data_IF_717598803938
#
_entry.id   IF_717598803938
#
_cell.length_a   1.000
_cell.length_b   1.000
_cell.length_c   1.000
_cell.angle_alpha   90.00
_cell.angle_beta   90.00
_cell.angle_gamma   90.00
#
_symmetry.space_group_name_H-M   'P 1'
#
loop_
_entity.id
_entity.type
_entity.pdbx_description
1 polymer ?
#
# COMPACT_ATOMS: atom_id res chain seq x y z
N UNK A 1 -13.18 15.23 -96.66
CA UNK A 1 -11.54 14.72 -96.05
C UNK A 1 -11.05 15.69 -95.72
N UNK A 2 -10.13 15.39 -94.22
CA UNK A 2 -10.10 14.70 -93.17
C UNK A 2 -9.55 15.57 -91.98
N UNK A 3 -10.57 16.00 -90.69
CA UNK A 3 -10.36 15.38 -89.11
C UNK A 3 -9.33 15.94 -88.58
N UNK A 4 -9.41 16.99 -87.66
CA UNK A 4 -8.25 16.26 -86.12
C UNK A 4 -8.66 17.89 -85.38
N UNK A 5 -9.15 18.25 -84.73
CA UNK A 5 -10.41 18.16 -83.43
C UNK A 5 -8.99 18.62 -82.07
N UNK A 6 -9.35 19.48 -81.62
CA UNK A 6 -9.05 19.79 -80.34
C UNK A 6 -8.05 20.16 -79.40
N UNK A 7 -7.06 20.98 -78.60
CA UNK A 7 -6.65 20.51 -77.19
C UNK A 7 -7.42 21.52 -76.16
N UNK A 8 -7.90 20.87 -74.91
CA UNK A 8 -8.63 21.55 -73.95
C UNK A 8 -7.48 21.88 -72.94
N UNK A 9 -7.75 23.42 -72.17
CA UNK A 9 -6.71 23.86 -71.18
C UNK A 9 -6.77 23.06 -70.42
N UNK A 10 -5.53 22.89 -69.45
CA UNK A 10 -4.53 22.69 -68.28
C UNK A 10 -5.69 22.55 -67.20
N UNK A 11 -5.95 21.78 -66.22
CA UNK A 11 -6.16 22.03 -64.72
C UNK A 11 -4.74 21.15 -64.07
N UNK A 12 -3.94 21.61 -63.40
CA UNK A 12 -3.34 21.22 -62.31
C UNK A 12 -3.37 21.12 -61.54
N UNK A 13 -3.58 19.54 -61.13
CA UNK A 13 -4.05 19.48 -58.96
C UNK A 13 -2.63 19.29 -58.46
N UNK A 14 -2.15 20.86 -57.42
CA UNK A 14 -1.17 20.02 -56.72
C UNK A 14 -1.15 19.09 -55.76
N UNK A 15 0.16 17.49 -56.62
CA UNK A 15 -0.32 15.93 -55.43
C UNK A 15 0.46 16.76 -54.12
N UNK A 16 -0.25 17.09 -53.42
CA UNK A 16 -0.17 17.04 -51.80
C UNK A 16 0.94 15.71 -51.39
N UNK A 17 1.56 15.46 -51.11
CA UNK A 17 2.26 14.32 -50.30
C UNK A 17 2.54 14.04 -49.48
N UNK A 18 1.09 12.53 -49.65
CA UNK A 18 0.42 12.28 -48.60
C UNK A 18 1.13 11.48 -47.83
N UNK A 19 2.55 10.80 -48.00
CA UNK A 19 3.22 9.30 -47.25
C UNK A 19 4.04 10.44 -45.86
N UNK A 20 4.51 11.70 -46.74
CA UNK A 20 4.98 12.54 -45.34
C UNK A 20 4.50 13.41 -44.11
N UNK A 21 2.68 13.74 -44.61
CA UNK A 21 1.41 14.03 -43.78
C UNK A 21 1.36 12.86 -42.96
N UNK A 22 2.06 11.01 -43.33
CA UNK A 22 1.41 10.31 -42.55
C UNK A 22 2.33 10.10 -41.66
N UNK A 23 4.10 10.38 -41.88
CA UNK A 23 5.03 10.24 -41.00
C UNK A 23 4.88 11.42 -40.17
N UNK A 24 4.60 12.41 -40.30
CA UNK A 24 4.93 13.14 -39.48
C UNK A 24 3.88 13.48 -38.38
N UNK A 25 2.37 12.76 -38.71
CA UNK A 25 1.40 12.56 -37.85
C UNK A 25 1.81 11.34 -37.08
N UNK A 26 2.38 10.27 -37.29
CA UNK A 26 2.97 9.28 -36.63
C UNK A 26 3.78 9.56 -35.27
N UNK A 27 4.65 10.56 -36.10
CA UNK A 27 6.00 10.74 -35.06
C UNK A 27 5.51 11.58 -33.51
N UNK A 28 4.43 12.52 -34.23
CA UNK A 28 3.44 13.36 -33.12
C UNK A 28 2.82 12.58 -32.29
N UNK A 29 2.64 11.21 -32.89
CA UNK A 29 1.19 10.46 -31.96
C UNK A 29 2.05 9.73 -31.21
N UNK A 30 3.32 9.23 -31.46
CA UNK A 30 4.39 8.44 -30.53
C UNK A 30 4.76 9.63 -29.39
N UNK A 31 5.23 10.95 -29.62
CA UNK A 31 5.77 11.71 -29.11
C UNK A 31 4.55 11.93 -28.05
N UNK A 32 3.48 12.24 -28.32
CA UNK A 32 2.18 12.61 -27.23
C UNK A 32 2.16 11.38 -26.55
N UNK A 33 2.17 9.95 -26.64
CA UNK A 33 2.56 9.13 -26.10
C UNK A 33 3.55 9.08 -25.05
N UNK A 34 4.27 9.26 -25.44
CA UNK A 34 5.46 9.32 -24.84
C UNK A 34 5.36 10.34 -23.19
N UNK A 35 4.82 11.46 -24.04
CA UNK A 35 4.56 12.39 -22.76
C UNK A 35 3.39 12.17 -21.72
N UNK A 36 2.08 11.93 -22.20
CA UNK A 36 1.17 11.31 -21.48
C UNK A 36 1.66 10.12 -20.62
N UNK A 37 2.36 9.50 -20.94
CA UNK A 37 2.83 7.92 -19.91
C UNK A 37 4.12 8.74 -19.08
N UNK A 38 4.75 9.79 -19.61
CA UNK A 38 5.63 10.33 -18.56
C UNK A 38 4.48 11.07 -17.40
N UNK A 39 3.50 11.91 -17.93
CA UNK A 39 2.90 12.44 -17.47
C UNK A 39 1.79 11.34 -16.21
N UNK A 40 1.58 10.80 -16.65
CA UNK A 40 1.28 9.76 -15.43
C UNK A 40 1.84 8.98 -14.35
N UNK A 41 3.07 8.81 -14.85
CA UNK A 41 4.43 8.77 -13.99
C UNK A 41 4.84 9.45 -13.05
N UNK A 42 4.70 10.83 -13.69
CA UNK A 42 5.23 12.12 -12.39
C UNK A 42 3.78 12.01 -11.84
N UNK A 43 2.49 11.60 -11.77
CA UNK A 43 1.15 11.58 -11.50
C UNK A 43 1.45 10.53 -10.16
N UNK A 44 1.81 9.46 -10.37
CA UNK A 44 2.26 8.48 -9.82
C UNK A 44 3.24 8.22 -9.15
N UNK A 45 4.80 9.00 -9.57
CA UNK A 45 5.86 9.74 -8.69
C UNK A 45 5.50 9.80 -7.03
N UNK A 46 5.73 9.15 -6.17
CA UNK A 46 5.83 9.73 -4.72
C UNK A 46 6.61 10.74 -4.48
N UNK A 47 5.62 11.84 -4.30
CA UNK A 47 6.38 12.91 -3.66
C UNK A 47 6.68 12.57 -2.27
N UNK A 48 8.23 12.59 -1.98
CA UNK A 48 8.36 12.62 -0.48
C UNK A 48 7.24 13.40 0.35
N UNK A 49 6.84 13.06 0.98
CA UNK A 49 5.51 13.29 2.16
C UNK A 49 6.20 14.01 3.45
N UNK A 50 6.09 14.70 3.55
CA UNK A 50 6.65 15.13 4.77
C UNK A 50 6.14 13.96 5.96
N UNK A 51 4.94 13.24 5.97
CA UNK A 51 4.54 12.47 6.51
C UNK A 51 5.21 11.17 6.54
N UNK A 52 6.04 10.41 5.50
CA UNK A 52 7.02 9.91 5.55
C UNK A 52 8.39 8.90 6.28
N UNK A 53 7.59 8.21 7.38
CA UNK A 53 7.99 7.78 8.31
C UNK A 53 8.39 6.33 8.69
N UNK A 54 7.83 5.37 7.77
CA UNK A 54 7.64 3.94 7.44
C UNK A 54 8.81 3.44 6.16
N UNK A 55 9.66 3.48 6.09
CA UNK A 55 10.82 2.71 5.31
C UNK A 55 10.72 1.07 5.31
N UNK A 56 11.15 0.94 3.54
CA UNK A 56 11.49 -0.50 3.11
C UNK A 56 13.09 -0.59 3.52
N UNK A 57 13.66 -1.25 3.92
CA UNK A 57 14.87 -1.59 4.23
C UNK A 57 15.64 -1.32 2.63
N UNK A 58 16.46 -0.99 2.54
CA UNK A 58 17.21 -0.83 1.11
C UNK A 58 17.85 -2.56 0.91
N UNK A 59 17.21 -2.80 -0.66
CA UNK A 59 17.64 -4.77 -0.54
C UNK A 59 19.23 -5.03 -0.05
N UNK A 60 20.67 -4.04 -0.59
CA UNK A 60 21.19 -4.37 0.13
C UNK A 60 22.08 -4.54 1.24
N UNK A 61 21.46 -3.97 2.06
CA UNK A 61 21.31 -4.32 3.70
C UNK A 61 20.55 -5.38 3.88
N UNK A 62 19.26 -5.96 3.27
CA UNK A 62 18.81 -7.22 3.61
C UNK A 62 19.30 -8.01 3.11
N UNK A 63 20.25 -8.28 1.94
CA UNK A 63 20.92 -9.57 1.34
C UNK A 63 22.52 -9.47 2.53
N UNK A 64 22.82 -8.72 2.84
CA UNK A 64 23.97 -8.72 3.95
C UNK A 64 23.40 -9.40 5.53
N UNK A 65 22.23 -8.96 5.98
CA UNK A 65 21.54 -9.77 7.15
C UNK A 65 20.16 -9.96 6.98
N UNK A 66 19.42 -11.00 6.38
CA UNK A 66 18.24 -10.97 6.03
C UNK A 66 16.93 -11.29 7.37
N UNK A 67 18.10 -12.01 8.16
CA UNK A 67 17.50 -12.37 9.60
C UNK A 67 17.27 -10.93 10.56
N UNK A 68 18.06 -9.79 10.47
CA UNK A 68 17.73 -8.86 10.85
C UNK A 68 16.31 -7.97 10.45
N UNK A 69 16.40 -7.66 9.34
CA UNK A 69 14.92 -7.30 8.82
C UNK A 69 13.41 -7.98 8.44
N UNK A 70 13.55 -9.24 8.81
CA UNK A 70 12.57 -10.30 8.44
C UNK A 70 11.51 -10.45 9.98
N UNK A 71 10.45 -10.17 10.01
CA UNK A 71 9.86 -10.57 11.11
C UNK A 71 9.53 -12.15 11.29
N UNK A 72 9.75 -12.73 12.35
CA UNK A 72 9.87 -13.95 13.04
C UNK A 72 8.34 -14.76 13.48
N UNK A 73 7.82 -14.06 14.28
CA UNK A 73 6.33 -14.37 14.21
C UNK A 73 4.75 -13.60 13.96
N UNK A 74 5.12 -11.76 13.43
CA UNK A 74 3.89 -10.97 13.52
C UNK A 74 4.34 -10.06 12.54
N UNK A 75 3.26 -9.70 11.54
CA UNK A 75 3.14 -8.85 10.58
C UNK A 75 2.30 -7.96 10.97
N UNK A 76 3.04 -6.71 10.82
CA UNK A 76 2.27 -4.94 11.56
C UNK A 76 2.64 -4.32 10.38
N UNK A 77 1.16 -3.92 9.97
CA UNK A 77 0.87 -2.94 8.65
C UNK A 77 1.37 -4.09 7.47
N UNK A 78 1.68 -3.15 6.18
CA UNK A 78 1.42 -3.92 4.74
C UNK A 78 2.71 -4.15 3.97
N UNK A 79 3.91 -4.40 4.82
CA UNK A 79 5.20 -4.55 4.58
C UNK A 79 5.37 -6.26 4.14
N UNK A 80 4.40 -6.81 5.10
CA UNK A 80 4.86 -8.11 5.72
C UNK A 80 3.66 -9.10 5.53
N UNK A 81 2.80 -8.70 5.28
CA UNK A 81 1.11 -9.07 5.01
C UNK A 81 1.48 -10.24 3.76
N UNK A 82 0.80 -11.58 4.08
CA UNK A 82 0.52 -12.75 3.70
C UNK A 82 1.72 -13.42 3.37
N UNK A 83 2.69 -12.91 4.58
CA UNK A 83 3.72 -13.96 4.67
C UNK A 83 3.31 -15.84 5.18
N UNK A 84 3.46 -16.37 4.35
CA UNK A 84 3.22 -17.65 5.18
C UNK A 84 3.77 -18.00 6.31
N UNK A 85 4.73 -17.64 7.17
CA UNK A 85 5.37 -17.98 8.00
C UNK A 85 4.93 -17.22 9.18
N UNK A 86 4.52 -16.11 8.96
CA UNK A 86 3.33 -15.13 10.11
C UNK A 86 1.94 -15.53 9.91
N UNK A 87 1.73 -16.05 9.46
CA UNK A 87 -0.11 -16.52 9.44
C UNK A 87 -0.35 -17.01 10.68
N UNK A 88 0.48 -18.22 11.60
CA UNK A 88 -0.18 -18.47 12.71
C UNK A 88 -0.26 -17.29 13.35
N UNK A 89 0.10 -16.33 13.94
CA UNK A 89 0.01 -15.26 14.58
C UNK A 89 -1.49 -14.29 14.02
N UNK A 90 -1.64 -14.16 12.75
CA UNK A 90 -2.96 -13.86 12.65
C UNK A 90 -4.10 -14.15 13.28
N UNK A 91 -4.46 -15.35 13.36
CA UNK A 91 -5.20 -16.15 14.78
C UNK A 91 -5.13 -15.23 16.11
N UNK A 92 -3.78 -15.04 16.52
CA UNK A 92 -3.80 -14.28 17.75
C UNK A 92 -4.69 -12.77 17.80
N UNK A 93 -4.12 -12.37 16.86
CA UNK A 93 -4.80 -11.07 16.66
C UNK A 93 -6.47 -10.71 16.44
N UNK A 94 -6.94 -11.83 15.62
CA UNK A 94 -8.44 -11.76 15.72
C UNK A 94 -8.81 -12.36 17.42
N UNK A 95 -8.09 -13.05 18.16
CA UNK A 95 -8.67 -13.52 19.51
C UNK A 95 -8.46 -12.19 19.91
N UNK A 96 -7.29 -11.23 20.18
CA UNK A 96 -7.78 -9.76 20.57
C UNK A 96 -8.27 -8.83 20.52
N UNK A 97 -8.72 -8.83 19.13
CA UNK A 97 -10.04 -7.74 18.24
C UNK A 97 -11.31 -8.60 19.18
N UNK A 98 -11.36 -9.53 19.29
CA UNK A 98 -12.73 -10.66 19.73
C UNK A 98 -12.60 -10.13 21.34
N UNK A 99 -11.26 -10.19 22.36
CA UNK A 99 -11.64 -9.53 23.31
C UNK A 99 -11.44 -8.57 23.68
N UNK A 100 -10.90 -7.29 22.70
CA UNK A 100 -11.53 -5.76 22.89
C UNK A 100 -13.17 -5.62 22.41
N UNK A 101 -13.71 -5.70 21.59
CA UNK A 101 -14.82 -5.74 20.97
C UNK A 101 -15.93 -7.16 20.48
N UNK A 102 -16.30 -7.78 21.88
CA UNK A 102 -17.38 -8.61 21.27
C UNK A 102 -18.24 -8.28 20.71
N UNK A 103 -18.58 -9.35 19.50
CA UNK A 103 -19.48 -9.08 18.35
C UNK A 103 -20.74 -7.60 18.56
N UNK A 104 -20.03 -6.44 18.50
CA UNK A 104 -20.77 -5.67 18.04
C UNK A 104 -20.37 -4.56 16.34
N UNK A 105 -21.00 -5.18 15.82
CA UNK A 105 -21.19 -5.06 14.79
C UNK A 105 -20.81 -2.73 14.49
N UNK A 106 -21.56 -2.47 15.16
CA UNK A 106 -21.66 -1.16 15.02
C UNK A 106 -20.17 -0.59 15.62
N UNK A 107 -19.56 -1.36 16.70
CA UNK A 107 -17.97 -0.69 16.64
C UNK A 107 -16.79 -1.12 15.64
N UNK A 108 -17.40 -2.32 15.35
CA UNK A 108 -16.41 -2.98 14.23
C UNK A 108 -15.84 -1.59 12.75
N UNK A 109 -17.32 -1.14 12.48
CA UNK A 109 -17.60 -0.27 11.38
C UNK A 109 -17.78 1.28 11.80
N UNK A 110 -17.60 1.80 13.01
CA UNK A 110 -17.03 2.97 13.69
C UNK A 110 -15.10 2.91 13.44
N UNK A 111 -14.98 1.80 14.09
CA UNK A 111 -12.86 1.89 13.31
C UNK A 111 -12.58 1.68 12.32
N UNK A 112 -13.57 1.02 11.37
CA UNK A 112 -13.10 0.68 9.83
C UNK A 112 -13.52 2.65 9.35
N UNK A 113 -14.37 3.46 9.67
CA UNK A 113 -14.88 4.31 9.07
C UNK A 113 -13.54 5.43 9.88
N UNK A 114 -13.58 5.77 10.84
CA UNK A 114 -12.27 6.42 11.31
C UNK A 114 -10.90 5.55 10.59
N UNK A 115 -10.58 4.49 10.56
CA UNK A 115 -8.96 4.49 9.74
C UNK A 115 -8.96 5.28 8.24
N UNK A 116 -10.83 4.75 7.76
CA UNK A 116 -10.81 5.36 6.35
C UNK A 116 -10.31 6.62 5.91
N UNK A 117 -10.81 7.72 7.50
CA UNK A 117 -11.13 9.15 7.71
C UNK A 117 -9.64 9.41 7.45
N UNK A 118 -8.73 8.23 7.56
CA UNK A 118 -7.05 8.64 7.89
C UNK A 118 -6.43 8.63 6.75
N UNK A 119 -6.96 7.11 5.58
CA UNK A 119 -6.57 6.67 4.50
C UNK A 119 -5.33 7.50 3.77
N UNK A 120 -5.64 8.51 3.30
CA UNK A 120 -4.55 9.36 2.91
C UNK A 120 -3.38 9.82 3.13
N UNK A 121 -3.49 10.37 5.02
CA UNK A 121 -2.30 10.06 5.78
C UNK A 121 -1.49 9.03 6.08
N UNK A 122 -2.33 7.84 6.27
CA UNK A 122 -1.90 6.63 6.85
C UNK A 122 -0.60 6.06 5.52
N UNK A 123 -0.95 6.40 4.39
CA UNK A 123 -0.57 5.74 2.96
C UNK A 123 0.58 6.51 2.77
N UNK A 124 0.53 7.71 3.03
CA UNK A 124 1.64 9.19 2.74
C UNK A 124 2.63 8.91 4.01
N UNK A 125 2.57 7.77 4.99
CA UNK A 125 3.47 7.46 5.71
C UNK A 125 4.43 6.58 5.24
N UNK A 126 4.29 5.25 4.43
CA UNK A 126 5.22 4.45 4.01
C UNK A 126 5.84 5.07 2.67
N UNK A 127 6.67 4.60 2.69
CA UNK A 127 7.88 4.84 1.57
C UNK A 127 7.94 4.69 -0.02
N UNK A 128 6.96 2.88 0.38
CA UNK A 128 6.61 2.55 -1.04
C UNK A 128 4.49 2.85 -0.84
N UNK A 129 4.25 2.63 -2.20
CA UNK A 129 2.88 2.51 -2.55
C UNK A 129 2.70 1.55 -2.45
N UNK A 130 1.61 1.11 -1.34
CA UNK A 130 0.86 -0.06 -0.78
C UNK A 130 -0.28 -0.51 -2.05
N UNK A 131 -0.16 -1.85 -2.35
CA UNK A 131 -1.15 -2.10 -3.45
C UNK A 131 -2.16 -2.98 -2.29
N UNK A 132 -2.95 -2.36 -1.88
CA UNK A 132 -4.16 -3.25 -1.27
C UNK A 132 -5.41 -2.27 -1.79
N UNK A 133 -6.54 -2.78 -1.53
CA UNK A 133 -7.53 -1.73 -1.74
C UNK A 133 -7.68 -1.19 -0.08
N UNK A 134 -8.73 0.21 -0.20
CA UNK A 134 -8.77 1.19 0.82
C UNK A 134 -9.46 0.45 2.43
N UNK A 135 -10.21 -1.01 1.20
CA UNK A 135 -10.95 -1.61 2.54
C UNK A 135 -10.27 -2.89 3.25
N UNK A 136 -9.07 -3.71 2.40
CA UNK A 136 -8.66 -4.65 3.02
C UNK A 136 -7.06 -3.83 3.80
N UNK A 137 -6.82 -2.22 3.50
CA UNK A 137 -5.85 -2.16 4.01
C UNK A 137 -6.35 -1.38 5.57
N UNK A 138 -7.58 -0.76 5.54
CA UNK A 138 -8.86 -0.81 6.60
C UNK A 138 -8.49 -1.45 7.35
N UNK A 139 -9.37 -3.07 6.69
CA UNK A 139 -9.43 -3.76 7.74
C UNK A 139 -7.78 -4.30 8.60
N UNK A 140 -6.78 -4.11 8.14
CA UNK A 140 -5.59 -4.49 8.58
C UNK A 140 -4.88 -3.15 9.62
N UNK A 141 -5.65 -2.37 9.39
CA UNK A 141 -4.86 -1.22 10.20
C UNK A 141 -5.78 -1.02 11.60
N UNK A 142 -7.13 -1.71 11.29
CA UNK A 142 -7.64 -1.77 12.82
C UNK A 142 -7.19 -3.00 13.40
N UNK A 143 -6.88 -4.63 12.80
CA UNK A 143 -6.29 -5.60 13.20
C UNK A 143 -5.03 -5.46 14.09
N UNK A 144 -4.30 -5.24 13.11
CA UNK A 144 -2.60 -4.70 13.89
C UNK A 144 -3.04 -3.60 14.87
N UNK A 145 -3.30 -2.27 14.47
CA UNK A 145 -4.03 -1.11 15.48
C UNK A 145 -4.56 -1.53 17.03
N UNK A 146 -5.49 -2.32 16.97
CA UNK A 146 -6.18 -3.07 18.22
C UNK A 146 -5.37 -4.85 18.76
N UNK A 147 -4.53 -5.12 17.46
CA UNK A 147 -3.43 -6.18 18.57
C UNK A 147 -2.69 -5.33 19.24
N UNK A 148 -2.07 -4.29 18.86
CA UNK A 148 -0.69 -3.32 19.65
C UNK A 148 -1.57 -2.69 20.90
N UNK A 149 -2.44 -2.40 20.73
CA UNK A 149 -3.63 -1.61 21.44
C UNK A 149 -3.85 -2.60 23.02
N UNK A 150 -4.39 -3.61 22.37
CA UNK A 150 -4.41 -5.03 23.46
C UNK A 150 -3.54 -5.65 23.88
N UNK A 151 -1.79 -6.01 23.43
CA UNK A 151 -0.74 -6.26 23.73
C UNK A 151 0.10 -5.25 25.14
N UNK A 152 -0.49 -4.15 24.65
CA UNK A 152 0.23 -2.56 25.98
C UNK A 152 -1.04 -3.14 26.86
N UNK A 153 -2.11 -2.90 26.93
CA UNK A 153 -2.85 -3.38 27.97
C UNK A 153 -3.00 -4.45 28.58
N UNK A 154 -2.66 -5.59 28.32
CA UNK A 154 -2.31 -7.02 28.95
C UNK A 154 -0.89 -6.60 29.53
N UNK A 155 0.26 -5.95 28.72
CA UNK A 155 1.27 -5.96 29.47
C UNK A 155 1.30 -5.47 31.07
N UNK A 156 0.36 -4.14 30.90
CA UNK A 156 0.26 -3.34 31.79
C UNK A 156 -0.63 -3.99 33.28
N UNK A 157 -1.30 -4.68 32.74
CA UNK A 157 -3.00 -5.55 33.56
C UNK A 157 -2.62 -6.69 32.85
N UNK A 158 -1.88 -7.95 33.55
CA UNK A 158 -2.52 -9.40 33.23
C UNK A 158 -3.67 -9.60 32.80
N UNK A 159 -4.67 -9.55 33.75
CA UNK A 159 -5.78 -9.95 34.14
C UNK A 159 -6.25 -9.72 32.88
N UNK A 160 -6.34 -8.52 31.92
CA UNK A 160 -7.06 -8.26 30.43
C UNK A 160 -6.93 -9.19 29.51
N UNK A 161 -5.85 -10.64 29.90
CA UNK A 161 -5.06 -11.40 29.24
C UNK A 161 -6.63 -12.13 28.53
N UNK A 162 -6.68 -12.96 26.97
CA UNK A 162 -7.82 -13.02 27.01
C UNK A 162 -7.59 -14.89 27.20
N UNK A 163 -8.85 -15.89 27.16
CA UNK A 163 -8.24 -17.09 27.51
C UNK A 163 -7.42 -17.76 26.02
N UNK A 164 -6.65 -18.52 26.14
CA UNK A 164 -5.63 -19.32 25.10
C UNK A 164 -4.73 -18.45 24.64
N UNK A 165 -4.50 -17.14 25.21
CA UNK A 165 -3.21 -16.67 24.51
C UNK A 165 -2.01 -16.89 25.13
N UNK A 166 -1.34 -17.33 24.01
CA UNK A 166 0.03 -18.00 24.32
C UNK A 166 0.94 -17.32 23.88
N UNK A 167 1.15 -15.92 23.69
CA UNK A 167 1.86 -14.94 23.65
C UNK A 167 2.64 -14.33 25.06
N UNK A 168 1.58 -14.12 26.14
CA UNK A 168 2.09 -14.15 27.49
C UNK A 168 2.40 -15.37 28.03
N UNK A 169 2.01 -16.54 27.93
CA UNK A 169 2.07 -17.95 28.58
C UNK A 169 3.53 -18.62 28.13
N UNK A 170 4.07 -18.10 27.15
CA UNK A 170 5.52 -18.12 26.32
C UNK A 170 6.52 -17.37 26.25
N UNK A 171 7.65 -17.08 27.25
CA UNK A 171 8.22 -15.98 26.95
C UNK A 171 9.04 -15.54 25.85
N UNK A 172 9.56 -16.72 24.98
CA UNK A 172 10.22 -16.98 23.66
C UNK A 172 9.12 -16.04 22.81
N UNK A 173 7.97 -16.16 22.77
CA UNK A 173 7.51 -15.76 21.86
C UNK A 173 6.72 -14.37 22.00
N UNK A 174 6.54 -13.41 23.02
CA UNK A 174 6.76 -12.58 23.89
C UNK A 174 7.77 -11.56 23.25
N UNK A 175 9.27 -11.99 23.20
CA UNK A 175 10.71 -11.60 23.33
C UNK A 175 10.65 -11.40 21.60
N UNK A 176 9.71 -12.69 20.83
CA UNK A 176 9.37 -12.34 19.24
C UNK A 176 8.82 -11.84 19.06
N UNK A 177 7.62 -11.03 19.51
CA UNK A 177 6.73 -10.24 19.05
C UNK A 177 7.04 -8.51 19.71
N UNK A 178 8.03 -8.66 20.53
CA UNK A 178 8.61 -7.48 20.86
C UNK A 178 9.92 -7.12 19.85
N UNK A 179 10.45 -8.01 19.55
CA UNK A 179 11.43 -7.78 18.55
C UNK A 179 10.83 -7.35 17.07
N UNK A 180 9.94 -8.25 16.98
CA UNK A 180 9.14 -7.70 15.52
C UNK A 180 8.34 -6.71 15.36
N UNK A 181 8.25 -5.88 16.69
CA UNK A 181 7.49 -5.16 16.40
C UNK A 181 8.32 -3.23 16.72
N UNK A 182 9.59 -3.72 17.21
CA UNK A 182 10.72 -2.81 16.63
C UNK A 182 11.92 -3.21 15.39
N UNK A 183 11.15 -3.49 14.26
CA UNK A 183 11.29 -3.74 12.58
C UNK A 183 11.22 -2.92 12.29
N UNK A 184 11.78 -1.85 11.74
CA UNK A 184 11.64 -1.03 10.50
C UNK A 184 10.96 -1.25 9.55
N UNK A 185 10.82 -2.17 8.99
CA UNK A 185 9.79 -2.90 7.85
C UNK A 185 7.93 -2.88 8.43
N UNK A 186 8.40 -3.18 9.73
CA UNK A 186 6.99 -3.81 10.27
C UNK A 186 6.16 -2.95 11.62
N UNK A 187 6.10 -1.45 10.77
CA UNK A 187 5.37 -0.46 11.82
C UNK A 187 3.58 -0.30 10.66
N UNK A 188 2.89 0.67 12.22
CA UNK A 188 2.16 1.40 11.74
C UNK A 188 2.31 2.99 12.02
N UNK A 189 1.52 4.12 11.57
CA UNK A 189 1.75 5.11 12.11
C UNK A 189 1.50 5.03 13.66
N UNK A 190 2.47 6.16 14.96
CA UNK A 190 1.77 5.56 15.78
C UNK A 190 0.45 6.65 16.18
N UNK A 191 -0.14 7.62 15.52
CA UNK A 191 -1.38 7.90 15.38
C UNK A 191 -2.70 7.09 15.42
N UNK A 192 -2.48 6.51 14.67
CA UNK A 192 -3.59 5.38 14.19
C UNK A 192 -3.76 4.43 15.58
N UNK A 193 -2.46 4.36 16.45
CA UNK A 193 -2.29 3.32 17.92
C UNK A 193 -3.20 4.51 19.00
N UNK A 194 -2.76 5.64 18.68
CA UNK A 194 -3.14 6.53 19.54
C UNK A 194 -4.77 7.04 19.52
N UNK A 195 -5.26 7.07 18.04
CA UNK A 195 -6.72 7.29 17.66
C UNK A 195 -7.19 6.21 17.69
N UNK A 196 -7.28 4.98 17.96
CA UNK A 196 -7.95 3.42 17.68
C UNK A 196 -7.77 3.13 19.62
N UNK A 197 -7.19 3.76 20.65
CA UNK A 197 -7.47 3.78 21.56
C UNK A 197 -7.97 4.92 22.41
N UNK A 198 -7.89 6.04 21.98
CA UNK A 198 -9.58 6.87 22.35
C UNK A 198 -10.65 6.71 22.02
N UNK A 199 -11.03 5.38 21.17
CA UNK A 199 -11.96 5.36 20.58
C UNK A 199 -13.12 4.65 21.58
#
# INVERSE_FOLDING_TARGET
MEISADDHASVTIESLNLENLGKDRRKTLEDWRKEHRLRELLRESPRPSSECCIFRVPEKLQQSYKEAYTPRVIAIGPYHRGNQSLKPMESHKLLYLSSFMPRSPKRFHHYIEKIKSWMSRIKSCYDEHIRLSNDEFAEMMVLDGIFMVQLFLIYRNRERRPDGDRIFDKPWILNNVRRDMLLLENQMPFFVIQGLLKT
#
